data_IF_701860822256
#
_entry.id   IF_701860822256
#
_cell.length_a   1.000
_cell.length_b   1.000
_cell.length_c   1.000
_cell.angle_alpha   90.00
_cell.angle_beta   90.00
_cell.angle_gamma   90.00
#
_symmetry.space_group_name_H-M   'P 1'
#
loop_
_entity.id
_entity.type
_entity.pdbx_description
1 polymer ?
#
# COMPACT_ATOMS: atom_id res chain seq x y z
N UNK A 1 -15.49 9.57 -8.38
CA UNK A 1 -14.74 9.15 -9.05
C UNK A 1 -14.42 7.93 -9.94
N UNK A 2 -14.13 7.73 -10.94
CA UNK A 2 -14.43 6.80 -11.63
C UNK A 2 -13.09 6.08 -11.95
N UNK A 3 -12.93 4.80 -12.36
CA UNK A 3 -11.28 4.53 -13.05
C UNK A 3 -10.92 5.28 -14.17
N UNK A 4 -11.73 5.92 -14.81
CA UNK A 4 -12.36 6.38 -16.16
C UNK A 4 -11.84 7.94 -16.14
N UNK A 5 -11.76 8.69 -14.76
CA UNK A 5 -11.31 10.18 -14.62
C UNK A 5 -10.47 10.09 -14.78
N UNK A 6 -9.46 10.97 -16.64
CA UNK A 6 -8.54 10.99 -15.89
C UNK A 6 -7.15 11.47 -14.73
N UNK A 7 -6.56 11.11 -14.65
CA UNK A 7 -5.24 11.50 -14.04
C UNK A 7 -4.58 12.57 -14.12
N UNK A 8 -4.63 13.96 -13.57
CA UNK A 8 -3.70 15.03 -13.78
C UNK A 8 -2.34 14.42 -14.70
N UNK A 9 -1.88 14.52 -16.19
CA UNK A 9 -1.03 14.02 -16.49
C UNK A 9 0.46 14.24 -15.40
N UNK A 10 0.39 15.50 -15.07
CA UNK A 10 1.73 15.62 -13.98
C UNK A 10 1.46 14.86 -12.84
N UNK A 11 0.75 14.09 -12.47
CA UNK A 11 0.87 12.56 -11.43
C UNK A 11 0.85 11.97 -12.33
N UNK A 12 1.08 11.22 -13.53
CA UNK A 12 1.18 10.43 -13.49
C UNK A 12 2.63 9.56 -13.55
N UNK A 13 3.60 10.09 -13.59
CA UNK A 13 4.77 10.33 -13.08
C UNK A 13 4.87 9.67 -11.63
N UNK A 14 4.31 10.46 -10.82
CA UNK A 14 4.23 9.99 -9.25
C UNK A 14 3.21 9.22 -9.14
N UNK A 15 2.40 8.30 -9.70
CA UNK A 15 1.68 7.44 -9.49
C UNK A 15 2.63 5.52 -10.32
N UNK A 16 3.45 5.99 -10.49
CA UNK A 16 4.90 4.85 -10.66
C UNK A 16 5.43 4.33 -9.53
N UNK A 17 5.58 2.77 -9.63
CA UNK A 17 6.22 2.41 -7.97
C UNK A 17 7.22 3.24 -7.43
N UNK A 18 7.58 2.99 -6.67
CA UNK A 18 8.82 3.84 -6.10
C UNK A 18 10.08 2.96 -5.90
N UNK A 19 11.10 3.52 -6.45
CA UNK A 19 12.67 2.76 -6.68
C UNK A 19 13.06 1.64 -5.38
N UNK A 20 13.40 0.98 -5.65
CA UNK A 20 13.84 0.27 -4.29
C UNK A 20 14.33 0.83 -2.91
N UNK A 21 13.57 0.66 -2.26
CA UNK A 21 14.11 1.27 -0.74
C UNK A 21 13.57 3.08 -0.69
N UNK A 22 12.87 3.17 -1.69
CA UNK A 22 12.20 4.68 -1.36
C UNK A 22 11.18 4.76 -0.76
N UNK A 23 11.26 6.41 -0.42
CA UNK A 23 10.14 6.72 0.34
C UNK A 23 9.07 7.80 -0.16
N UNK A 24 7.81 7.71 -0.14
CA UNK A 24 7.13 8.88 -0.74
C UNK A 24 6.11 9.26 0.38
N UNK A 25 6.68 10.67 0.81
CA UNK A 25 5.55 11.47 1.47
C UNK A 25 4.27 11.92 0.66
N UNK A 26 2.97 11.30 1.20
CA UNK A 26 1.63 12.19 0.59
C UNK A 26 1.42 13.20 1.86
N UNK A 27 1.04 14.13 1.64
CA UNK A 27 0.66 15.20 2.64
C UNK A 27 -0.63 15.73 2.12
N UNK A 28 -1.56 16.04 3.20
CA UNK A 28 -2.87 16.60 2.41
C UNK A 28 -3.01 17.77 3.83
N UNK A 29 -4.32 18.56 3.35
CA UNK A 29 -5.22 19.67 4.11
C UNK A 29 -6.75 19.27 4.32
N UNK A 30 -6.66 19.82 5.96
CA UNK A 30 -8.56 19.92 5.47
C UNK A 30 -9.40 20.19 4.28
N UNK A 31 -9.89 19.39 4.24
CA UNK A 31 -10.85 19.40 2.59
C UNK A 31 -10.12 19.64 1.17
N UNK A 32 -8.80 18.71 1.65
CA UNK A 32 -7.67 17.88 0.22
C UNK A 32 -7.31 16.91 1.16
N UNK A 33 -7.76 15.36 1.29
CA UNK A 33 -7.71 14.96 1.49
C UNK A 33 -6.38 13.72 0.32
N UNK A 34 -5.87 13.52 0.94
CA UNK A 34 -5.13 12.21 -0.16
C UNK A 34 -5.56 10.75 -0.57
N UNK A 35 -6.48 10.15 0.57
CA UNK A 35 -6.87 9.05 0.10
C UNK A 35 -7.74 8.70 -1.31
N UNK A 36 -8.27 9.67 -2.09
CA UNK A 36 -7.88 9.31 -2.88
C UNK A 36 -6.70 9.04 -4.28
N UNK A 37 -5.79 9.68 -3.79
CA UNK A 37 -4.62 9.70 -4.73
C UNK A 37 -4.09 8.38 -3.93
N UNK A 38 -4.27 7.94 -2.83
CA UNK A 38 -3.94 6.76 -2.70
C UNK A 38 -4.78 5.66 -3.39
N UNK A 39 -5.94 5.36 -3.17
CA UNK A 39 -6.21 4.32 -3.86
C UNK A 39 -5.90 5.00 -5.85
N UNK A 40 -5.62 5.68 -6.16
CA UNK A 40 -5.22 6.03 -7.70
C UNK A 40 -4.18 5.15 -7.93
N UNK A 41 -3.32 5.01 -6.39
CA UNK A 41 -1.60 4.46 -6.83
C UNK A 41 -1.66 2.66 -6.55
N UNK A 42 -2.65 2.14 -5.54
CA UNK A 42 -2.83 1.35 -5.29
C UNK A 42 -3.83 0.07 -6.56
N UNK A 43 -5.02 1.12 -7.39
CA UNK A 43 -4.99 1.01 -8.47
C UNK A 43 -3.83 0.72 -9.20
N UNK A 44 -3.37 1.35 -9.82
CA UNK A 44 -2.01 1.83 -10.65
C UNK A 44 -0.81 0.52 -10.54
N UNK A 45 -0.51 0.48 -9.41
CA UNK A 45 0.26 -0.54 -8.33
C UNK A 45 -0.59 -1.91 -8.81
N UNK A 46 -1.53 -1.99 -8.93
CA UNK A 46 -2.13 -3.68 -8.81
C UNK A 46 -2.50 -4.15 -10.74
N UNK A 47 -3.24 -2.73 -11.33
CA UNK A 47 -3.61 -2.97 -12.63
C UNK A 47 -1.94 -2.76 -13.55
N UNK A 48 -1.35 -2.10 -13.20
CA UNK A 48 -0.25 -1.59 -13.98
C UNK A 48 0.43 -2.82 -14.81
N UNK A 49 -0.27 -3.96 -14.79
CA UNK A 49 0.56 -5.21 -15.64
C UNK A 49 -0.41 -5.16 -16.56
N UNK A 50 -2.08 -5.02 -16.65
CA UNK A 50 -3.42 -5.40 -17.05
C UNK A 50 -3.04 -4.77 -18.45
N UNK A 51 -2.54 -3.64 -18.59
CA UNK A 51 -2.30 -2.81 -19.69
C UNK A 51 -1.19 -2.57 -20.28
N UNK A 52 0.08 -2.70 -19.31
CA UNK A 52 1.59 -3.15 -19.67
C UNK A 52 1.21 -4.42 -20.96
N UNK A 53 0.95 -5.56 -20.36
CA UNK A 53 1.11 -7.00 -20.81
C UNK A 53 -0.18 -6.47 -22.75
N UNK A 54 -0.44 -5.85 -22.44
CA UNK A 54 -1.70 -5.77 -24.13
C UNK A 54 -0.87 -4.72 -24.66
N UNK A 55 0.01 -3.68 -24.35
CA UNK A 55 1.09 -3.05 -24.86
C UNK A 55 2.33 -3.58 -25.42
N UNK A 56 3.03 -4.05 -24.70
CA UNK A 56 4.13 -4.96 -24.66
C UNK A 56 3.92 -5.84 -25.85
N UNK A 57 3.21 -6.35 -25.71
CA UNK A 57 2.77 -7.64 -27.17
C UNK A 57 2.54 -6.75 -28.81
N UNK A 58 2.22 -5.16 -28.47
CA UNK A 58 2.43 -4.34 -29.85
C UNK A 58 3.95 -3.84 -29.84
N UNK A 59 4.62 -3.62 -28.87
CA UNK A 59 6.08 -2.95 -28.90
C UNK A 59 7.29 -3.38 -28.81
N UNK A 60 6.97 -4.87 -28.19
CA UNK A 60 8.17 -5.95 -28.48
C UNK A 60 8.90 -6.51 -29.97
N UNK A 61 8.00 -5.62 -31.27
CA UNK A 61 8.73 -6.31 -32.12
C UNK A 61 10.31 -5.01 -32.85
N UNK A 62 10.51 -4.13 -31.65
CA UNK A 62 10.87 -3.07 -31.98
C UNK A 62 12.35 -2.67 -31.35
N UNK A 63 12.54 -2.96 -30.24
CA UNK A 63 13.48 -2.22 -29.18
C UNK A 63 14.24 -3.49 -28.43
N UNK A 64 14.68 -4.55 -28.54
CA UNK A 64 14.50 -5.29 -27.43
C UNK A 64 16.31 -5.97 -26.51
N UNK A 65 17.47 -4.30 -26.96
CA UNK A 65 18.56 -5.12 -26.23
C UNK A 65 18.98 -3.71 -25.76
N UNK A 66 18.99 -2.56 -24.86
CA UNK A 66 19.31 -1.46 -23.88
C UNK A 66 18.48 -1.21 -22.83
N UNK A 67 17.16 -1.59 -22.88
CA UNK A 67 16.36 -1.30 -22.00
C UNK A 67 15.73 -2.31 -20.69
N UNK A 68 16.49 -3.45 -20.94
CA UNK A 68 16.19 -4.51 -19.96
C UNK A 68 16.79 -4.28 -18.68
N UNK A 69 17.42 -3.21 -18.17
CA UNK A 69 18.17 -3.71 -16.63
C UNK A 69 17.09 -2.25 -15.97
N UNK A 70 16.45 -1.04 -16.56
CA UNK A 70 15.77 -0.22 -16.09
C UNK A 70 14.53 -0.52 -16.17
N UNK A 71 14.01 -1.70 -16.97
CA UNK A 71 12.45 -2.04 -17.41
C UNK A 71 12.10 -3.07 -15.92
N UNK A 72 13.33 -4.10 -16.04
CA UNK A 72 13.07 -4.92 -14.93
C UNK A 72 12.57 -4.40 -13.35
N UNK A 73 13.11 -3.02 -13.14
CA UNK A 73 13.24 -2.36 -11.85
C UNK A 73 11.37 -1.78 -12.01
N UNK A 74 10.99 -1.73 -13.01
CA UNK A 74 9.66 -0.76 -13.50
C UNK A 74 8.38 -2.32 -13.67
N UNK A 75 8.70 -3.58 -13.76
CA UNK A 75 7.82 -4.66 -14.09
C UNK A 75 7.56 -5.49 -13.37
N UNK A 76 8.13 -5.40 -12.13
CA UNK A 76 8.19 -6.21 -10.82
C UNK A 76 6.89 -5.99 -10.21
N UNK A 77 6.34 -7.32 -10.50
CA UNK A 77 4.58 -7.43 -9.23
C UNK A 77 4.60 -6.64 -8.39
N UNK A 78 3.81 -5.90 -8.26
CA UNK A 78 3.50 -5.67 -6.62
C UNK A 78 2.46 -6.23 -6.18
N UNK A 79 3.15 -6.55 -4.65
CA UNK A 79 1.83 -6.43 -3.85
C UNK A 79 1.93 -5.58 -2.89
N UNK A 80 1.07 -5.07 -2.31
CA UNK A 80 0.33 -4.15 -1.30
C UNK A 80 0.28 -4.23 -0.51
N UNK A 81 0.61 -3.54 0.54
CA UNK A 81 0.34 -3.74 2.06
C UNK A 81 -0.38 -2.43 2.72
N UNK A 82 -1.46 -2.32 2.86
CA UNK A 82 -2.35 -0.94 3.28
C UNK A 82 -2.13 -0.69 4.92
N UNK A 83 -1.88 -0.11 5.44
CA UNK A 83 -2.39 0.00 7.25
C UNK A 83 -2.85 1.37 7.21
N UNK A 84 -3.88 1.28 7.73
CA UNK A 84 -4.82 3.15 8.06
C UNK A 84 -4.67 2.35 9.64
N UNK A 85 -4.59 3.69 10.26
CA UNK A 85 -4.70 4.36 11.53
C UNK A 85 -6.18 5.03 12.45
N UNK A 86 -6.61 5.36 10.57
CA UNK A 86 -8.25 6.15 10.46
C UNK A 86 -9.20 5.83 10.05
N UNK A 87 -8.67 4.43 9.01
CA UNK A 87 -10.13 4.00 8.52
C UNK A 87 -9.82 2.29 8.67
N UNK A 88 -11.34 2.32 8.62
CA UNK A 88 -10.66 0.60 8.38
C UNK A 88 -10.86 0.39 6.63
N UNK A 89 -10.58 -1.40 6.62
CA UNK A 89 -10.51 -1.79 5.22
C UNK A 89 -11.64 -1.66 4.37
N UNK A 90 -12.81 -1.31 4.93
CA UNK A 90 -14.11 -0.92 4.41
C UNK A 90 -14.35 -0.02 3.86
N UNK A 91 -13.53 1.42 4.34
CA UNK A 91 -13.39 2.75 3.31
C UNK A 91 -12.44 2.15 2.45
N UNK A 92 -11.20 1.76 2.49
CA UNK A 92 -10.60 1.21 1.49
C UNK A 92 -10.90 0.44 0.57
N UNK A 93 -11.83 -0.54 0.52
CA UNK A 93 -12.53 -1.71 -0.42
C UNK A 93 -13.81 -0.59 -1.22
N UNK A 94 -14.47 0.04 -0.58
CA UNK A 94 -15.54 0.45 -1.11
C UNK A 94 -14.81 2.12 -2.19
N UNK A 95 -13.85 2.33 -1.77
CA UNK A 95 -12.91 3.21 -2.57
C UNK A 95 -12.53 2.52 -4.08
N UNK A 96 -11.94 1.15 -3.59
CA UNK A 96 -11.66 0.40 -4.60
C UNK A 96 -12.49 0.22 -6.13
N UNK A 97 -13.92 -0.70 -5.58
CA UNK A 97 -15.03 -1.22 -5.76
C UNK A 97 -15.46 0.42 -6.81
N UNK A 98 -15.29 1.35 -6.66
CA UNK A 98 -15.56 2.96 -7.21
C UNK A 98 -14.38 2.88 -8.68
N UNK A 99 -13.71 2.06 -8.35
CA UNK A 99 -12.92 2.46 -9.51
C UNK A 99 -12.47 1.03 -10.16
N UNK A 100 -13.37 -0.24 -10.18
CA UNK A 100 -13.79 -1.52 -10.88
C UNK A 100 -12.38 -2.67 -10.20
N UNK A 101 -12.08 -2.14 -9.19
CA UNK A 101 -11.17 -2.61 -8.17
C UNK A 101 -11.51 -3.69 -6.88
N UNK A 102 -11.45 -4.82 -7.29
CA UNK A 102 -12.09 -5.51 -6.18
C UNK A 102 -10.66 -5.97 -5.22
N UNK A 103 -10.48 -5.44 -4.44
CA UNK A 103 -9.44 -5.56 -3.01
C UNK A 103 -9.64 -6.64 -2.17
N UNK A 104 -10.88 -7.33 -1.97
CA UNK A 104 -11.17 -8.49 -1.12
C UNK A 104 -10.99 -9.76 -1.89
N UNK A 105 -11.03 -9.94 -3.35
CA UNK A 105 -10.28 -11.12 -4.41
C UNK A 105 -9.10 -10.64 -4.30
N UNK A 106 -7.96 -10.11 -4.49
CA UNK A 106 -7.00 -9.29 -4.66
C UNK A 106 -6.28 -10.02 -3.83
N UNK A 107 -5.41 -11.27 -4.51
CA UNK A 107 -3.88 -11.92 -3.70
C UNK A 107 -2.76 -10.71 -3.75
N UNK A 108 -2.41 -9.83 -4.42
CA UNK A 108 -1.93 -8.92 -4.11
C UNK A 108 -2.10 -7.87 -3.57
N UNK A 109 -2.73 -8.11 -2.41
CA UNK A 109 -3.44 -6.53 -1.60
C UNK A 109 -3.57 -7.27 -0.06
N UNK A 110 -3.23 -6.93 0.90
CA UNK A 110 -3.15 -6.75 2.26
C UNK A 110 -3.71 -5.38 3.15
N UNK A 111 -4.54 -5.42 3.62
CA UNK A 111 -5.00 -4.99 4.62
C UNK A 111 -4.66 -4.78 6.36
N UNK A 112 -4.22 -4.02 6.82
CA UNK A 112 -4.20 -3.71 8.30
C UNK A 112 -4.49 -2.99 8.78
N UNK A 113 -5.42 -3.32 9.68
CA UNK A 113 -6.51 -2.43 10.71
C UNK A 113 -5.84 -2.04 11.81
N UNK A 114 -4.99 -0.73 11.85
CA UNK A 114 -4.25 0.24 13.08
C UNK A 114 -5.17 1.00 13.92
N UNK A 115 -6.58 1.13 13.37
CA UNK A 115 -7.60 1.66 14.01
C UNK A 115 -8.28 0.91 15.28
N UNK A 116 -8.55 -0.38 15.08
CA UNK A 116 -9.01 -0.95 16.11
C UNK A 116 -8.70 -1.35 17.10
N UNK A 117 -7.26 -1.28 16.93
CA UNK A 117 -6.13 -1.29 18.31
C UNK A 117 -5.98 0.34 18.82
N UNK A 118 -6.49 1.26 18.30
CA UNK A 118 -6.42 2.79 18.62
C UNK A 118 -7.87 3.12 19.60
N UNK A 119 -8.76 2.60 18.82
CA UNK A 119 -10.16 3.34 19.32
C UNK A 119 -10.67 2.13 20.20
N UNK A 120 -10.52 1.06 20.45
CA UNK A 120 -11.24 -0.28 21.00
C UNK A 120 -10.25 -2.03 21.58
N UNK A 121 -8.85 -0.88 22.02
CA UNK A 121 -8.17 -1.87 22.53
C UNK A 121 -8.63 -3.54 23.17
N UNK A 122 -9.79 -3.42 23.87
CA UNK A 122 -10.27 -4.38 24.51
C UNK A 122 -11.36 -5.40 23.92
N UNK A 123 -11.58 -4.79 22.53
CA UNK A 123 -12.70 -5.45 21.59
C UNK A 123 -12.42 -6.91 20.91
N UNK A 124 -11.27 -7.07 21.01
CA UNK A 124 -10.74 -8.29 19.99
C UNK A 124 -8.69 -8.97 20.27
N UNK A 125 -9.25 -10.15 20.58
CA UNK A 125 -7.87 -10.75 20.41
C UNK A 125 -7.05 -10.36 18.86
N UNK A 126 -5.71 -10.19 18.85
CA UNK A 126 -4.71 -9.53 17.53
C UNK A 126 -5.27 -11.00 16.87
N UNK A 127 -5.43 -10.76 15.38
CA UNK A 127 -5.64 -12.00 14.49
C UNK A 127 -6.60 -11.51 13.75
N UNK A 128 -7.17 -12.52 12.36
CA UNK A 128 -7.59 -12.34 11.07
C UNK A 128 -9.08 -11.70 11.89
N UNK A 129 -9.42 -10.16 11.30
CA UNK A 129 -10.66 -9.68 11.61
C UNK A 129 -11.94 -10.50 10.52
N UNK A 130 -12.98 -10.55 10.60
CA UNK A 130 -13.86 -11.26 9.65
C UNK A 130 -14.25 -10.96 8.54
N UNK A 131 -13.31 -9.83 8.49
CA UNK A 131 -13.24 -9.82 6.44
C UNK A 131 -11.35 -10.01 5.98
N UNK A 132 -10.88 -10.90 6.58
CA UNK A 132 -9.62 -11.21 6.53
C UNK A 132 -8.42 -10.29 6.47
N UNK A 133 -8.96 -9.25 7.48
CA UNK A 133 -7.95 -8.11 7.57
C UNK A 133 -6.97 -8.44 8.90
N UNK A 134 -5.75 -8.32 8.66
CA UNK A 134 -4.83 -8.15 9.81
C UNK A 134 -4.97 -6.81 10.81
N UNK A 135 -5.48 -7.07 11.78
CA UNK A 135 -5.42 -5.89 13.13
C UNK A 135 -4.38 -5.53 14.10
N UNK A 136 -3.86 -4.94 14.11
CA UNK A 136 -2.65 -4.41 15.10
C UNK A 136 -2.65 -4.81 16.41
N UNK A 137 -2.06 -5.19 17.01
CA UNK A 137 -1.63 -5.69 18.48
C UNK A 137 -2.33 -4.65 19.73
N UNK A 138 -1.33 -3.35 19.24
CA UNK A 138 -1.65 -2.37 20.36
C UNK A 138 -1.12 -1.20 19.24
N UNK A 139 -0.82 -0.07 20.18
CA UNK A 139 -0.78 1.04 19.98
C UNK A 139 0.82 1.92 20.20
N UNK A 140 1.39 0.68 21.04
CA UNK A 140 2.97 0.67 20.81
C UNK A 140 3.85 0.54 19.67
N UNK A 141 5.05 1.02 19.74
CA UNK A 141 5.78 0.93 18.50
C UNK A 141 5.80 -0.23 18.70
N UNK A 142 6.43 -0.76 19.57
CA UNK A 142 6.60 -2.43 19.26
C UNK A 142 5.67 -3.38 19.24
N UNK A 143 4.24 -3.10 18.88
CA UNK A 143 3.59 -3.79 18.56
C UNK A 143 3.22 -3.33 17.33
N UNK A 144 2.90 -1.92 16.90
CA UNK A 144 2.87 -1.99 15.15
C UNK A 144 3.99 -2.31 14.46
N UNK A 145 5.35 -1.87 14.76
CA UNK A 145 6.75 -2.80 14.01
C UNK A 145 6.44 -3.80 13.78
N UNK A 146 6.60 -4.99 14.86
CA UNK A 146 5.88 -6.20 14.66
C UNK A 146 4.89 -6.92 13.86
N UNK A 147 3.56 -5.84 14.05
CA UNK A 147 2.13 -6.07 13.23
C UNK A 147 2.62 -5.75 11.89
N UNK A 148 3.09 -4.83 11.45
CA UNK A 148 3.78 -4.46 10.15
C UNK A 148 4.36 -5.37 9.43
N UNK A 149 5.44 -6.21 10.24
CA UNK A 149 7.14 -7.07 9.43
C UNK A 149 6.22 -8.02 9.52
N UNK A 150 5.17 -8.45 10.28
CA UNK A 150 4.37 -9.93 10.02
C UNK A 150 3.78 -9.61 8.77
N UNK A 151 3.14 -8.77 8.32
CA UNK A 151 2.22 -7.70 7.28
C UNK A 151 3.50 -8.27 6.06
N UNK A 152 4.57 -7.48 6.01
CA UNK A 152 5.72 -6.99 4.57
C UNK A 152 6.21 -8.94 4.42
N UNK A 153 5.95 -9.61 5.56
CA UNK A 153 6.94 -10.64 5.81
C UNK A 153 5.67 -11.74 4.70
N UNK A 154 4.37 -11.46 5.12
CA UNK A 154 3.71 -12.54 3.95
C UNK A 154 3.42 -12.01 2.69
N UNK A 155 3.76 -10.86 2.58
CA UNK A 155 3.34 -9.88 1.62
C UNK A 155 4.33 -10.24 0.45
N UNK A 156 6.08 -9.78 0.74
CA UNK A 156 6.47 -10.55 0.26
C UNK A 156 7.26 -12.94 -0.05
N UNK A 157 5.97 -13.17 1.04
CA UNK A 157 5.94 -14.50 0.54
C UNK A 157 4.70 -14.82 -1.05
N UNK A 158 4.04 -13.70 -1.11
CA UNK A 158 3.38 -13.61 -1.86
C UNK A 158 3.59 -13.35 -3.42
N UNK A 159 4.84 -12.09 -3.09
CA UNK A 159 4.92 -11.61 -4.23
C UNK A 159 6.35 -12.01 -4.61
N UNK A 160 7.30 -12.73 -3.98
CA UNK A 160 8.25 -14.11 -4.50
C UNK A 160 7.97 -15.15 -5.09
N UNK A 161 6.41 -15.62 -5.05
CA UNK A 161 5.76 -16.15 -5.87
C UNK A 161 5.55 -15.89 -7.34
N UNK A 162 5.46 -14.77 -7.44
CA UNK A 162 5.58 -13.81 -8.79
C UNK A 162 6.69 -13.15 -9.37
N UNK A 163 7.83 -13.31 -8.50
CA UNK A 163 9.21 -12.50 -8.84
C UNK A 163 8.47 -10.91 -8.21
N UNK A 164 7.97 -10.62 -8.19
CA UNK A 164 7.52 -9.25 -7.41
C UNK A 164 7.85 -8.15 -6.06
N UNK A 165 7.86 -7.39 -5.70
CA UNK A 165 8.07 -6.67 -4.60
C UNK A 165 6.70 -6.52 -4.09
N UNK A 166 7.10 -5.35 -3.04
CA UNK A 166 6.22 -5.11 -1.77
C UNK A 166 6.23 -3.70 -1.76
N UNK A 167 4.91 -3.00 -1.96
CA UNK A 167 5.02 -1.54 -1.10
C UNK A 167 4.09 -1.75 -0.27
N UNK A 168 4.86 -0.90 0.90
CA UNK A 168 3.88 -0.65 1.96
C UNK A 168 3.60 1.04 2.32
N UNK A 169 2.05 0.90 2.34
CA UNK A 169 1.46 2.03 2.63
C UNK A 169 0.86 2.28 3.61
N UNK A 170 1.47 3.24 4.40
CA UNK A 170 0.74 4.06 5.71
C UNK A 170 0.25 5.41 6.37
N UNK A 171 -1.05 4.95 6.37
CA UNK A 171 -2.54 5.66 6.11
C UNK A 171 -2.28 7.08 7.68
N UNK A 172 -2.43 7.65 7.38
CA UNK A 172 -2.85 8.48 8.92
C UNK A 172 -2.09 8.73 10.19
N UNK A 173 -0.80 8.28 10.24
CA UNK A 173 0.45 8.25 11.10
C UNK A 173 0.24 9.29 12.07
N UNK A 174 0.27 10.36 11.66
CA UNK A 174 -0.35 11.63 12.74
C UNK A 174 -1.20 11.20 14.27
N UNK A 175 -2.72 10.50 13.21
CA UNK A 175 -3.85 9.64 14.48
C UNK A 175 -2.63 8.89 15.41
N UNK A 176 -2.12 8.13 14.38
CA UNK A 176 -1.18 7.14 15.99
C UNK A 176 -0.50 7.96 16.64
N UNK A 177 0.39 8.79 15.87
CA UNK A 177 1.28 9.64 17.15
C UNK A 177 0.55 10.18 17.80
N UNK A 178 -0.63 11.02 17.98
CA UNK A 178 -1.57 11.45 18.59
C UNK A 178 -1.97 10.58 19.71
N UNK A 179 -2.43 9.55 18.83
CA UNK A 179 -3.28 8.63 20.64
C UNK A 179 -2.46 7.58 20.89
N UNK A 180 -1.24 6.79 20.01
CA UNK A 180 -0.31 5.93 20.68
C UNK A 180 0.35 6.66 21.76
N UNK A 181 1.18 5.23 21.83
CA UNK A 181 1.92 5.68 23.20
C UNK A 181 3.78 6.17 22.20
N UNK A 182 3.90 6.39 21.65
CA UNK A 182 5.08 6.52 20.79
C UNK A 182 6.15 7.69 20.49
N UNK A 183 6.97 8.30 21.06
CA UNK A 183 7.72 9.40 20.15
C UNK A 183 7.52 9.50 18.80
N UNK A 184 7.42 10.86 17.92
CA UNK A 184 8.42 11.09 16.62
C UNK A 184 9.56 10.32 16.11
N UNK A 185 10.31 10.25 17.16
CA UNK A 185 11.48 9.52 16.86
C UNK A 185 11.60 8.61 16.66
N UNK A 186 10.89 7.45 17.72
CA UNK A 186 10.90 5.72 17.94
C UNK A 186 9.76 5.69 16.57
N UNK A 187 9.12 5.93 16.15
CA UNK A 187 8.38 5.44 15.16
C UNK A 187 8.96 6.36 13.35
N UNK A 188 9.82 6.97 13.99
CA UNK A 188 11.01 7.74 12.42
C UNK A 188 11.96 6.51 12.70
N UNK A 189 12.42 5.91 13.44
CA UNK A 189 13.27 4.91 13.60
C UNK A 189 12.89 3.23 13.34
N UNK A 190 11.52 3.53 13.89
CA UNK A 190 10.70 2.36 12.93
C UNK A 190 10.74 2.62 11.68
N UNK A 191 10.02 3.18 10.88
CA UNK A 191 9.94 3.54 9.79
C UNK A 191 11.20 3.48 9.19
N UNK A 192 12.71 3.87 9.21
CA UNK A 192 13.59 3.36 8.32
C UNK A 192 13.70 2.03 8.74
N UNK A 193 14.12 1.53 10.18
CA UNK A 193 14.28 -0.25 9.78
C UNK A 193 13.10 -0.87 8.98
N UNK A 194 11.92 -0.29 8.66
CA UNK A 194 11.15 -1.47 8.25
C UNK A 194 11.27 -1.06 6.53
N UNK A 195 12.42 -0.22 6.06
CA UNK A 195 13.07 -0.08 4.63
C UNK A 195 14.08 -0.61 4.44
N UNK A 196 14.88 -1.17 4.86
CA UNK A 196 16.12 -2.13 4.96
C UNK A 196 15.44 -3.85 4.93
#
# INVERSE_FOLDING_TARGET
MTSRDPIPPLLEGALAPPPANGLVLLTGVLGASTNWLVLRWVYALLEGRGHAEAEAEAEAEAEAEAEAEAEAEAEADVTVVLCSFLRDGSFWREGAARMALNLVRNERFVFVDGLTGLCMPDARPPGVGSSGDRVLRGTAVADVRKGLEDAVAEAEARARARGGRVVLVLDQMDVWLALGEGSAVEVMDMLLGLRE
#
